data_IF_358856304018
#
_entry.id   IF_358856304018
#
_cell.length_a   1.000
_cell.length_b   1.000
_cell.length_c   1.000
_cell.angle_alpha   90.00
_cell.angle_beta   90.00
_cell.angle_gamma   90.00
#
_symmetry.space_group_name_H-M   'P 1'
#
loop_
_entity.id
_entity.type
_entity.pdbx_description
1 polymer ?
#
# COMPACT_ATOMS: atom_id res chain seq x y z
N UNK A 1 10.78 -11.80 -31.82
CA UNK A 1 11.31 -10.34 -31.05
C UNK A 1 12.47 -11.15 -30.25
N UNK A 2 13.76 -10.35 -29.90
CA UNK A 2 14.80 -11.26 -29.26
C UNK A 2 14.33 -11.39 -27.64
N UNK A 3 14.50 -12.31 -26.96
CA UNK A 3 14.09 -12.39 -25.66
C UNK A 3 15.34 -11.37 -24.64
N UNK A 4 16.32 -10.83 -25.06
CA UNK A 4 16.76 -10.34 -23.83
C UNK A 4 15.50 -8.75 -24.49
N UNK A 5 15.27 -8.47 -25.43
CA UNK A 5 14.97 -6.96 -25.43
C UNK A 5 13.40 -6.80 -24.74
N UNK A 6 13.17 -8.15 -24.75
CA UNK A 6 11.98 -8.28 -24.06
C UNK A 6 12.07 -8.32 -22.22
N UNK A 7 12.51 -9.36 -22.43
CA UNK A 7 13.63 -8.67 -20.64
C UNK A 7 13.76 -7.58 -20.08
N UNK A 8 14.36 -6.63 -20.93
CA UNK A 8 14.80 -4.89 -20.72
C UNK A 8 13.77 -4.32 -20.84
N UNK A 9 12.87 -4.19 -21.45
CA UNK A 9 11.28 -3.65 -21.22
C UNK A 9 10.41 -4.53 -20.29
N UNK A 10 10.50 -5.56 -19.92
CA UNK A 10 9.74 -5.89 -18.73
C UNK A 10 10.39 -5.42 -17.33
N UNK A 11 11.51 -5.75 -17.47
CA UNK A 11 12.49 -4.99 -16.04
C UNK A 11 12.18 -3.45 -15.91
N UNK A 12 12.43 -2.65 -16.85
CA UNK A 12 12.69 -1.08 -17.04
C UNK A 12 10.66 -0.95 -16.49
N UNK A 13 10.07 -1.29 -16.86
CA UNK A 13 8.80 -1.49 -16.79
C UNK A 13 7.94 -1.68 -14.79
N UNK A 14 8.91 -2.68 -14.38
CA UNK A 14 8.67 -3.04 -13.12
C UNK A 14 9.51 -2.31 -11.89
N UNK A 15 10.37 -1.82 -12.45
CA UNK A 15 11.48 -0.64 -11.63
C UNK A 15 10.48 1.05 -12.13
N UNK A 16 10.23 1.09 -13.07
CA UNK A 16 9.28 2.09 -12.97
C UNK A 16 7.93 2.15 -12.06
N UNK A 17 7.14 1.17 -12.07
CA UNK A 17 6.27 0.79 -11.03
C UNK A 17 6.80 1.00 -10.00
N UNK A 18 8.28 0.00 -9.16
CA UNK A 18 8.55 0.48 -8.17
C UNK A 18 9.01 2.24 -7.41
N UNK A 19 9.25 2.30 -8.42
CA UNK A 19 9.52 3.96 -8.44
C UNK A 19 8.71 4.90 -8.29
N UNK A 20 7.92 4.76 -9.10
CA UNK A 20 6.64 5.58 -9.19
C UNK A 20 5.43 5.20 -7.64
N UNK A 21 5.35 4.08 -7.27
CA UNK A 21 5.13 3.60 -6.09
C UNK A 21 5.81 3.88 -4.43
N UNK A 22 7.23 4.13 -5.20
CA UNK A 22 7.89 4.87 -3.78
C UNK A 22 7.55 6.26 -3.79
N UNK A 23 7.36 7.14 -5.11
CA UNK A 23 6.84 8.18 -5.35
C UNK A 23 5.87 8.98 -4.47
N UNK A 24 4.42 8.11 -5.10
CA UNK A 24 3.40 7.83 -4.73
C UNK A 24 3.06 7.98 -2.85
N UNK A 25 3.73 7.43 -2.61
CA UNK A 25 3.61 6.67 -1.03
C UNK A 25 4.48 7.80 -0.37
N UNK A 26 4.90 9.11 -0.96
CA UNK A 26 6.67 9.82 -0.20
C UNK A 26 4.95 10.56 0.69
N UNK A 27 5.21 11.33 1.60
CA UNK A 27 4.46 12.60 2.58
C UNK A 27 4.88 13.61 1.92
N UNK A 28 3.82 14.01 1.32
CA UNK A 28 3.51 16.03 1.12
C UNK A 28 4.45 16.73 2.04
N UNK A 29 4.35 16.36 3.55
CA UNK A 29 4.86 17.47 4.64
C UNK A 29 5.46 16.34 5.59
N UNK A 30 6.84 16.41 6.21
CA UNK A 30 6.98 15.90 7.74
C UNK A 30 6.24 15.97 8.52
N UNK A 31 4.95 15.70 8.81
CA UNK A 31 3.69 15.46 9.94
C UNK A 31 4.52 15.38 11.22
N UNK A 32 3.75 16.38 12.03
CA UNK A 32 3.91 15.94 13.68
C UNK A 32 3.27 14.49 13.95
N UNK A 33 3.86 13.69 15.07
CA UNK A 33 3.61 12.85 15.55
C UNK A 33 3.17 13.15 16.89
N UNK A 34 1.39 12.79 16.72
CA UNK A 34 0.98 12.80 18.28
C UNK A 34 1.35 11.41 18.72
N UNK A 35 1.50 11.43 19.96
CA UNK A 35 1.95 10.32 21.35
C UNK A 35 0.58 10.11 21.69
N UNK A 36 0.15 9.11 21.43
CA UNK A 36 -0.89 8.27 22.38
C UNK A 36 -1.48 8.70 23.28
N UNK A 37 0.08 8.91 24.38
CA UNK A 37 -0.46 8.88 25.73
C UNK A 37 -1.58 10.39 25.82
N UNK A 38 -1.42 11.36 25.13
CA UNK A 38 -1.93 12.33 25.14
C UNK A 38 -3.21 12.51 24.26
N UNK A 39 -3.64 11.57 24.12
CA UNK A 39 -5.34 11.72 23.34
C UNK A 39 -5.95 10.28 23.45
N UNK A 40 -5.61 9.41 23.75
CA UNK A 40 -6.13 7.69 23.71
C UNK A 40 -7.31 7.58 25.30
N UNK A 41 -8.06 7.50 24.85
CA UNK A 41 -9.72 8.07 25.65
C UNK A 41 -9.81 9.46 26.58
N UNK A 42 -9.10 10.26 26.01
CA UNK A 42 -9.56 11.61 26.13
C UNK A 42 -10.12 12.40 25.27
N UNK A 43 -11.05 13.39 25.53
CA UNK A 43 -11.75 13.81 25.02
C UNK A 43 -10.89 15.14 24.32
N UNK A 44 -10.16 14.39 23.87
CA UNK A 44 -9.06 16.08 22.85
C UNK A 44 -9.26 15.53 21.35
N UNK A 45 -9.12 16.13 20.77
CA UNK A 45 -8.85 15.79 19.18
C UNK A 45 -7.55 15.62 18.57
N UNK A 46 -7.32 15.22 18.07
CA UNK A 46 -6.01 15.07 17.00
C UNK A 46 -6.78 15.94 16.20
N UNK A 47 -5.69 16.75 15.86
CA UNK A 47 -6.52 18.26 14.74
C UNK A 47 -5.39 17.90 13.12
N UNK A 48 -5.78 17.53 12.13
CA UNK A 48 -4.92 17.10 10.93
C UNK A 48 -5.76 18.49 9.75
N UNK A 49 -4.91 19.06 8.80
CA UNK A 49 -4.86 19.69 7.58
C UNK A 49 -5.25 18.71 6.59
N UNK A 50 -6.47 19.01 5.73
CA UNK A 50 -6.12 18.24 4.52
C UNK A 50 -6.20 19.48 3.13
N UNK A 51 -5.30 19.50 2.60
CA UNK A 51 -4.28 20.34 1.95
C UNK A 51 -5.26 20.91 0.56
N UNK A 52 -5.60 19.86 -0.04
CA UNK A 52 -6.23 20.14 -1.09
C UNK A 52 -7.65 19.10 -1.25
N UNK A 53 -8.83 19.32 -2.25
CA UNK A 53 -9.97 18.11 -2.47
C UNK A 53 -9.39 17.23 -3.13
N UNK A 54 -10.06 15.78 -2.95
CA UNK A 54 -9.61 14.88 -3.27
C UNK A 54 -8.35 14.54 -3.03
N UNK A 55 -7.97 14.40 -1.52
CA UNK A 55 -6.50 14.80 -1.10
C UNK A 55 -6.12 13.00 -0.45
N UNK A 56 -5.35 12.39 -1.20
CA UNK A 56 -4.77 11.12 -0.43
C UNK A 56 -4.25 10.98 0.72
N UNK A 57 -4.64 10.89 2.28
CA UNK A 57 -4.31 10.80 3.39
C UNK A 57 -3.54 9.26 3.75
N UNK A 58 -3.13 9.58 4.33
CA UNK A 58 -2.40 8.45 5.26
C UNK A 58 -2.72 8.13 6.88
N UNK A 59 -3.22 7.79 7.11
CA UNK A 59 -3.32 7.46 9.14
C UNK A 59 -2.48 6.23 9.36
N UNK A 60 -1.22 6.49 9.78
CA UNK A 60 -0.21 5.73 10.26
C UNK A 60 -0.19 5.25 12.17
N UNK A 61 0.43 4.39 12.58
CA UNK A 61 0.27 3.79 13.48
C UNK A 61 1.56 3.54 13.44
N UNK A 62 2.54 3.87 15.06
CA UNK A 62 3.97 3.31 14.76
C UNK A 62 3.71 3.31 16.53
N UNK A 63 4.63 1.41 16.95
CA UNK A 63 5.54 1.91 18.30
C UNK A 63 5.53 0.55 18.35
N UNK A 64 6.17 0.03 19.14
CA UNK A 64 6.94 -1.66 19.53
C UNK A 64 6.46 -1.74 20.98
N UNK A 65 5.97 -2.97 20.79
CA UNK A 65 4.92 -3.54 21.97
C UNK A 65 6.01 -4.44 22.71
N UNK A 66 5.93 -4.65 23.71
CA UNK A 66 6.47 -5.67 24.46
C UNK A 66 6.08 -7.15 24.05
N UNK A 67 7.00 -8.02 24.42
CA UNK A 67 6.53 -9.77 23.68
C UNK A 67 5.52 -10.06 24.92
N UNK A 68 4.76 -10.89 23.90
CA UNK A 68 3.28 -11.48 24.14
C UNK A 68 2.43 -10.43 24.25
N UNK A 69 2.11 -9.47 23.66
CA UNK A 69 1.48 -8.73 23.92
C UNK A 69 0.64 -8.18 22.37
N UNK A 70 -0.42 -7.28 22.46
CA UNK A 70 -1.78 -6.92 21.49
C UNK A 70 -1.68 -5.30 22.22
N UNK A 71 -2.13 -4.52 21.36
CA UNK A 71 -2.72 -3.08 20.99
C UNK A 71 -3.68 -3.06 20.15
N UNK A 72 -5.11 -3.08 20.25
CA UNK A 72 -5.99 -2.78 19.55
C UNK A 72 -6.30 -0.63 19.21
N UNK A 73 -5.62 -0.29 18.25
CA UNK A 73 -5.87 1.55 18.43
C UNK A 73 -7.18 1.91 17.55
N UNK A 74 -8.07 2.23 17.39
CA UNK A 74 -9.34 2.92 16.74
C UNK A 74 -9.04 4.28 16.95
N UNK A 75 -8.79 5.13 15.50
CA UNK A 75 -9.39 5.95 15.31
C UNK A 75 -10.36 7.06 14.78
N UNK A 76 -11.40 7.89 15.10
CA UNK A 76 -12.35 8.00 14.70
C UNK A 76 -12.37 9.43 13.52
N UNK A 77 -12.76 9.33 12.76
CA UNK A 77 -12.38 10.60 11.80
C UNK A 77 -13.61 11.37 11.88
N UNK A 78 -13.73 12.45 11.76
CA UNK A 78 -14.65 13.95 11.82
C UNK A 78 -13.84 14.85 10.82
N UNK A 79 -15.21 15.74 10.22
CA UNK A 79 -14.84 16.18 8.71
C UNK A 79 -14.69 17.90 9.99
N UNK A 80 -14.80 18.49 8.75
CA UNK A 80 -14.22 19.83 9.50
C UNK A 80 -15.82 21.06 9.97
N UNK A 81 -17.21 20.09 9.44
CA UNK A 81 -18.44 20.90 9.99
C UNK A 81 -18.58 19.79 11.09
N UNK A 82 -17.62 18.54 11.55
CA UNK A 82 -17.91 17.94 12.95
C UNK A 82 -18.88 16.67 12.77
N UNK A 83 -19.21 16.57 11.61
CA UNK A 83 -19.65 14.90 11.27
C UNK A 83 -18.68 13.97 11.33
N UNK A 84 -19.48 12.51 11.87
CA UNK A 84 -18.65 11.66 11.42
C UNK A 84 -18.52 11.12 9.90
N UNK A 85 -17.26 10.67 10.10
CA UNK A 85 -16.88 9.67 8.67
C UNK A 85 -16.68 8.31 8.56
N UNK A 86 -15.78 8.08 9.52
CA UNK A 86 -15.35 6.45 9.84
C UNK A 86 -14.38 6.39 11.31
N UNK A 87 -14.18 5.30 11.38
CA UNK A 87 -13.88 4.94 12.40
C UNK A 87 -12.71 3.71 11.65
N UNK A 88 -11.07 3.86 11.74
CA UNK A 88 -10.04 3.12 11.10
C UNK A 88 -9.49 2.83 12.49
N UNK A 89 -9.46 1.03 12.87
CA UNK A 89 -9.55 0.27 13.07
C UNK A 89 -7.94 -0.76 13.26
N UNK A 90 -6.87 -0.91 13.86
CA UNK A 90 -6.23 -1.62 13.75
C UNK A 90 -5.06 -1.96 14.78
N UNK A 91 -4.36 -3.31 14.93
CA UNK A 91 -3.85 -3.58 16.15
C UNK A 91 -2.02 -3.79 15.90
N UNK A 92 -1.24 -3.49 16.58
CA UNK A 92 -0.03 -3.78 16.93
C UNK A 92 0.57 -5.28 17.56
N UNK A 93 1.14 -5.82 17.29
CA UNK A 93 1.17 -6.66 18.74
C UNK A 93 2.80 -7.46 18.38
N UNK A 94 3.08 -8.00 19.63
CA UNK A 94 4.27 -8.50 19.68
C UNK A 94 4.50 -10.29 20.22
N UNK A 95 4.63 -11.07 18.99
CA UNK A 95 4.77 -12.43 19.87
C UNK A 95 6.14 -13.47 19.90
N UNK A 96 5.87 -14.46 20.35
CA UNK A 96 7.30 -14.99 20.66
C UNK A 96 6.79 -16.59 21.02
N UNK A 97 7.50 -17.40 20.31
CA UNK A 97 7.27 -18.83 20.36
C UNK A 97 8.40 -19.87 20.31
N UNK A 98 8.33 -21.07 20.46
CA UNK A 98 9.21 -22.02 19.68
C UNK A 98 8.59 -23.24 19.19
N UNK A 99 9.27 -23.33 18.15
CA UNK A 99 9.13 -24.76 16.89
C UNK A 99 10.23 -25.53 17.15
N UNK A 100 10.24 -26.25 15.69
CA UNK A 100 11.58 -27.29 15.47
C UNK A 100 12.84 -26.32 15.10
N UNK A 101 12.49 -25.62 14.58
CA UNK A 101 13.48 -24.46 13.81
C UNK A 101 14.39 -23.72 14.69
N UNK A 102 13.21 -23.32 16.07
CA UNK A 102 14.54 -22.87 17.13
C UNK A 102 13.11 -22.19 18.20
N UNK A 103 14.02 -21.03 18.80
CA UNK A 103 12.92 -20.11 19.13
C UNK A 103 12.61 -18.56 18.34
N UNK A 104 11.52 -17.94 17.90
CA UNK A 104 11.16 -17.19 17.35
C UNK A 104 10.55 -16.18 17.86
N UNK A 105 10.58 -14.88 17.39
CA UNK A 105 9.83 -13.92 17.67
C UNK A 105 9.33 -12.72 16.61
N UNK A 106 7.93 -12.63 17.02
CA UNK A 106 7.36 -11.86 15.62
C UNK A 106 6.69 -10.31 16.12
N UNK A 107 7.17 -9.33 15.30
CA UNK A 107 6.26 -8.24 15.74
C UNK A 107 5.62 -7.41 14.42
N UNK A 108 4.29 -6.82 14.69
CA UNK A 108 3.57 -6.15 14.00
C UNK A 108 4.13 -4.38 14.43
N UNK A 109 4.82 -4.01 13.93
CA UNK A 109 5.01 -2.50 15.14
C UNK A 109 4.91 -1.26 13.96
N UNK A 110 4.25 -1.03 13.20
CA UNK A 110 3.65 -0.31 12.08
C UNK A 110 2.47 -0.94 11.52
N UNK A 111 1.41 -0.48 11.11
CA UNK A 111 0.68 -0.52 10.28
C UNK A 111 0.00 0.85 9.93
N UNK A 112 -1.13 0.68 8.66
CA UNK A 112 -1.35 1.96 8.27
C UNK A 112 -2.68 1.91 7.23
N UNK A 113 -3.45 2.93 6.87
CA UNK A 113 -4.40 2.94 5.82
C UNK A 113 -4.23 4.29 5.15
N UNK A 114 -4.72 4.19 3.98
CA UNK A 114 -4.22 5.03 2.96
C UNK A 114 -5.91 5.31 2.29
N UNK A 115 -6.16 6.81 2.33
CA UNK A 115 -7.76 7.07 1.98
C UNK A 115 -7.89 8.44 1.06
N UNK A 116 -8.23 8.61 0.21
CA UNK A 116 -9.22 9.84 -0.26
C UNK A 116 -9.86 10.89 0.62
N UNK A 117 -9.70 11.94 1.04
CA UNK A 117 -10.64 12.96 1.66
C UNK A 117 -11.25 13.43 0.65
N UNK A 118 -12.11 14.16 0.56
CA UNK A 118 -13.25 14.61 -0.44
C UNK A 118 -12.42 16.43 -0.48
N UNK A 119 -12.91 16.69 0.32
CA UNK A 119 -12.57 18.00 0.94
C UNK A 119 -11.61 18.48 1.35
N UNK A 120 -10.89 19.81 1.04
CA UNK A 120 -9.61 20.11 1.63
C UNK A 120 -10.42 20.62 3.26
N UNK A 121 -9.42 21.14 4.21
CA UNK A 121 -9.78 21.65 5.33
C UNK A 121 -9.39 21.13 6.47
N UNK A 122 -9.42 21.62 7.80
CA UNK A 122 -9.20 20.93 9.11
C UNK A 122 -10.03 19.79 9.53
N UNK A 123 -9.48 18.64 9.45
CA UNK A 123 -10.40 17.43 10.23
C UNK A 123 -9.65 17.55 11.72
N UNK A 124 -10.57 16.41 12.40
CA UNK A 124 -10.02 16.16 13.53
C UNK A 124 -10.12 14.43 14.14
N UNK A 125 -9.48 13.71 14.68
CA UNK A 125 -9.45 12.65 14.92
C UNK A 125 -9.59 12.64 16.27
N UNK A 126 -10.14 11.32 16.62
CA UNK A 126 -10.23 10.53 18.65
C UNK A 126 -9.79 9.82 18.37
N UNK A 127 -9.03 9.48 18.99
CA UNK A 127 -7.93 8.19 19.68
C UNK A 127 -8.88 7.40 21.06
N UNK A 128 -8.71 6.04 20.47
CA UNK A 128 -9.06 5.51 21.74
C UNK A 128 -7.96 3.77 20.84
N UNK A 129 -7.87 3.13 22.29
CA UNK A 129 -7.28 2.00 22.31
C UNK A 129 -7.53 0.91 23.00
N UNK A 130 -7.64 -0.67 23.17
CA UNK A 130 -7.44 -1.39 24.03
C UNK A 130 -6.28 -2.28 24.02
N UNK A 131 -6.26 -2.90 25.27
CA UNK A 131 -5.11 -4.10 25.38
C UNK A 131 -4.76 -5.39 25.64
N UNK A 132 -4.50 -6.03 25.27
CA UNK A 132 -4.58 -7.34 26.04
C UNK A 132 -3.79 -7.59 26.69
N UNK A 133 -3.90 -9.28 27.69
CA UNK A 133 -3.57 -9.66 29.36
C UNK A 133 -2.75 -8.59 29.54
N UNK A 134 -1.82 -8.80 29.01
CA UNK A 134 -0.41 -8.00 29.68
C UNK A 134 -0.05 -6.22 29.43
N UNK A 135 -1.04 -5.74 31.00
CA UNK A 135 -0.95 -4.50 31.04
C UNK A 135 0.75 -3.58 31.29
N UNK A 136 1.84 -4.84 31.04
CA UNK A 136 2.90 -3.80 30.32
C UNK A 136 2.93 -3.40 29.07
N UNK A 137 1.55 -3.22 28.00
CA UNK A 137 1.20 -2.65 27.32
C UNK A 137 0.78 -1.36 27.01
N UNK A 138 0.12 -1.28 28.14
CA UNK A 138 -0.81 0.10 28.52
C UNK A 138 0.66 1.73 28.79
N UNK A 139 1.61 1.28 29.11
CA UNK A 139 2.69 1.92 28.63
C UNK A 139 3.90 2.64 28.26
N UNK A 140 3.35 1.78 27.09
CA UNK A 140 4.14 1.85 26.23
C UNK A 140 3.90 2.98 24.86
N UNK A 141 5.10 3.88 24.73
CA UNK A 141 4.65 5.34 23.82
C UNK A 141 4.57 4.48 22.40
N UNK A 142 3.45 4.85 21.38
CA UNK A 142 2.58 4.90 20.31
C UNK A 142 2.89 6.12 20.00
N UNK A 143 3.02 6.19 18.78
CA UNK A 143 3.28 7.02 17.58
C UNK A 143 2.14 7.55 17.09
N UNK A 144 0.87 7.65 16.54
CA UNK A 144 -0.11 7.74 15.71
C UNK A 144 0.37 9.16 14.58
N UNK A 145 0.30 9.36 13.11
CA UNK A 145 -0.35 10.85 12.37
C UNK A 145 -1.34 10.62 11.19
N UNK A 146 -1.24 11.47 10.56
CA UNK A 146 -2.20 11.61 9.90
C UNK A 146 -1.99 12.59 8.94
N UNK A 147 -1.51 12.34 7.31
CA UNK A 147 -0.66 12.90 7.13
C UNK A 147 -0.77 13.06 5.32
N UNK A 148 -0.85 13.66 4.64
CA UNK A 148 -0.98 13.84 2.99
C UNK A 148 -0.06 12.82 2.32
N UNK A 149 -0.07 12.11 1.29
CA UNK A 149 0.67 11.38 0.48
C UNK A 149 0.08 11.69 -0.94
N UNK A 150 1.25 11.47 -1.87
CA UNK A 150 1.18 12.17 -3.34
C UNK A 150 -0.42 11.37 -3.97
N UNK A 151 -0.56 10.09 -3.59
CA UNK A 151 -1.85 9.30 -4.65
C UNK A 151 -1.42 7.92 -3.71
N UNK A 152 -2.03 7.45 -4.57
CA UNK A 152 -2.92 6.02 -4.71
C UNK A 152 -1.71 4.91 -5.13
N UNK A 153 -0.45 4.40 -4.43
CA UNK A 153 -0.02 3.66 -5.00
C UNK A 153 -0.61 2.14 -5.33
N UNK A 154 -1.09 1.52 -4.70
CA UNK A 154 -2.33 0.16 -4.92
C UNK A 154 -2.05 0.08 -5.80
N UNK A 155 -2.84 1.18 -6.91
CA UNK A 155 -3.82 0.71 -8.32
C UNK A 155 -2.26 0.18 -9.30
N UNK A 156 -0.49 0.98 -8.88
CA UNK A 156 -0.03 0.22 -9.88
C UNK A 156 0.59 -1.73 -9.74
N UNK A 157 -0.21 -1.76 -8.49
CA UNK A 157 0.65 -3.33 -8.26
C UNK A 157 0.31 -4.61 -9.20
N UNK A 158 -0.82 -4.29 -9.45
CA UNK A 158 -1.06 -5.38 -10.70
C UNK A 158 -0.03 -5.60 -11.54
N UNK A 159 0.41 -3.87 -12.53
CA UNK A 159 1.40 -3.42 -13.47
C UNK A 159 2.48 -4.28 -13.11
N UNK A 160 2.99 -3.24 -11.78
CA UNK A 160 4.65 -4.15 -11.28
C UNK A 160 4.23 -5.51 -11.33
N UNK A 161 3.33 -6.70 -10.52
CA UNK A 161 3.35 -8.20 -10.54
C UNK A 161 3.59 -8.67 -12.04
N UNK A 162 2.66 -7.73 -13.15
CA UNK A 162 2.56 -9.14 -14.67
C UNK A 162 3.68 -8.50 -15.02
N UNK A 163 4.36 -7.23 -14.53
CA UNK A 163 5.72 -6.85 -15.43
C UNK A 163 6.87 -7.58 -14.89
N UNK A 164 6.94 -8.12 -13.41
CA UNK A 164 7.99 -8.74 -13.10
C UNK A 164 8.22 -10.11 -13.40
N UNK A 165 6.97 -10.98 -13.47
CA UNK A 165 6.13 -12.44 -13.81
C UNK A 165 7.35 -12.47 -15.48
N UNK A 166 7.23 -11.44 -16.09
CA UNK A 166 7.76 -11.51 -17.69
C UNK A 166 9.22 -11.35 -17.52
N UNK A 167 9.55 -10.45 -16.72
CA UNK A 167 11.12 -10.11 -16.70
C UNK A 167 11.36 -11.65 -16.01
N UNK A 168 10.53 -12.20 -15.11
CA UNK A 168 11.39 -13.72 -14.28
C UNK A 168 11.52 -14.60 -15.31
N UNK A 169 10.60 -14.92 -15.77
CA UNK A 169 10.17 -16.17 -17.24
C UNK A 169 11.43 -15.60 -18.46
N UNK A 170 11.13 -14.13 -19.03
CA UNK A 170 12.78 -13.95 -19.77
C UNK A 170 14.29 -14.41 -19.15
N UNK A 171 14.06 -14.03 -18.03
CA UNK A 171 15.38 -14.46 -17.08
C UNK A 171 15.85 -15.32 -17.32
N UNK A 172 14.88 -16.34 -16.78
CA UNK A 172 14.78 -18.21 -16.74
C UNK A 172 15.32 -18.38 -18.18
N UNK A 173 14.77 -17.80 -19.47
CA UNK A 173 14.50 -18.89 -20.24
C UNK A 173 16.31 -18.44 -20.88
N UNK A 174 16.56 -17.10 -20.60
CA UNK A 174 17.52 -16.62 -20.91
C UNK A 174 19.19 -17.27 -20.11
N UNK A 175 18.78 -17.76 -18.38
CA UNK A 175 19.56 -18.53 -17.68
C UNK A 175 19.97 -19.93 -18.38
N UNK A 176 19.06 -20.36 -19.02
CA UNK A 176 18.82 -22.03 -19.19
C UNK A 176 19.54 -21.62 -20.88
N UNK A 177 19.51 -20.90 -21.94
CA UNK A 177 19.89 -21.18 -23.18
C UNK A 177 21.84 -20.98 -22.69
N UNK A 178 22.05 -20.19 -21.39
CA UNK A 178 23.57 -19.53 -20.91
C UNK A 178 24.03 -21.07 -20.69
N UNK A 179 23.34 -21.91 -19.97
CA UNK A 179 23.82 -23.33 -19.26
C UNK A 179 23.88 -24.06 -20.49
N UNK A 180 23.27 -23.97 -21.57
CA UNK A 180 22.72 -25.50 -22.94
C UNK A 180 24.09 -24.37 -23.73
N UNK A 181 24.35 -23.42 -23.56
CA UNK A 181 25.26 -22.68 -24.19
C UNK A 181 26.62 -23.39 -23.77
N UNK A 182 26.73 -23.34 -22.71
CA UNK A 182 28.25 -23.76 -22.01
C UNK A 182 28.16 -25.16 -22.28
N UNK A 183 27.44 -25.94 -21.99
CA UNK A 183 27.12 -27.45 -22.11
C UNK A 183 27.60 -27.75 -23.75
N UNK A 184 27.12 -27.25 -24.70
CA UNK A 184 27.17 -27.24 -26.14
C UNK A 184 29.11 -27.10 -26.83
N UNK A 185 29.70 -25.73 -25.89
CA UNK A 185 30.85 -25.92 -26.05
C UNK A 185 31.87 -26.82 -25.75
N UNK A 186 31.41 -27.88 -25.00
CA UNK A 186 32.29 -28.75 -24.63
C UNK A 186 32.42 -29.96 -25.31
N UNK A 187 31.09 -30.25 -26.60
CA UNK A 187 31.06 -31.07 -27.40
C UNK A 187 30.73 -30.69 -29.26
N UNK A 188 31.78 -31.36 -29.89
CA UNK A 188 31.10 -31.21 -31.48
C UNK A 188 30.78 -30.03 -32.05
N UNK A 189 31.27 -29.98 -33.61
CA UNK A 189 31.57 -28.99 -34.75
C UNK A 189 30.36 -29.90 -35.37
N UNK A 190 29.39 -29.08 -35.92
CA UNK A 190 28.48 -29.20 -36.74
C UNK A 190 28.66 -28.85 -38.03
N UNK A 191 28.47 -28.98 -39.23
CA UNK A 191 28.98 -28.02 -40.15
C UNK A 191 27.71 -27.56 -40.63
N UNK A 192 27.08 -26.07 -40.83
CA UNK A 192 26.28 -25.51 -41.13
C UNK A 192 26.08 -25.50 -42.44
N UNK A 193 24.74 -26.19 -42.96
CA UNK A 193 23.87 -26.57 -44.17
C UNK A 193 23.50 -24.92 -44.50
N UNK A 194 23.87 -24.34 -45.62
CA UNK A 194 23.38 -24.19 -46.30
C UNK A 194 21.49 -23.51 -46.33
N UNK A 195 21.10 -24.69 -46.35
CA UNK A 195 19.46 -24.63 -45.70
C UNK A 195 18.99 -24.48 -44.21
N UNK A 196 20.05 -24.69 -43.55
CA UNK A 196 19.66 -24.04 -42.12
C UNK A 196 20.29 -22.37 -41.79
N UNK A 197 21.16 -22.26 -42.45
CA UNK A 197 20.83 -20.75 -42.86
C UNK A 197 19.80 -20.08 -43.06
N UNK A 198 19.22 -19.99 -44.33
CA UNK A 198 18.22 -20.03 -44.65
C UNK A 198 16.86 -20.11 -43.82
N UNK A 199 16.73 -20.98 -43.31
CA UNK A 199 15.72 -21.27 -42.50
C UNK A 199 15.65 -20.34 -40.65
N UNK A 200 17.15 -20.45 -40.51
CA UNK A 200 17.14 -19.26 -39.40
C UNK A 200 16.92 -17.97 -39.59
N UNK A 201 17.15 -17.03 -41.29
CA UNK A 201 17.01 -15.96 -41.34
C UNK A 201 15.29 -15.82 -41.73
N UNK A 202 14.71 -16.75 -42.33
CA UNK A 202 13.53 -16.54 -42.53
C UNK A 202 12.57 -16.72 -41.23
N UNK A 203 13.46 -17.35 -40.27
CA UNK A 203 12.85 -17.27 -38.94
C UNK A 203 12.86 -16.23 -37.69
N UNK A 204 13.64 -15.43 -38.23
CA UNK A 204 14.34 -13.76 -38.42
C UNK A 204 13.49 -13.02 -38.57
N UNK A 205 11.57 -13.01 -37.88
CA UNK A 205 10.89 -12.14 -38.37
C UNK A 205 10.96 -10.18 -37.52
N UNK A 206 11.67 -9.86 -38.56
CA UNK A 206 12.02 -8.40 -37.86
C UNK A 206 10.71 -7.32 -37.49
N UNK A 207 10.29 -8.24 -36.37
CA UNK A 207 8.88 -7.27 -36.02
C UNK A 207 9.54 -6.24 -35.36
N UNK A 208 9.50 -4.59 -35.39
CA UNK A 208 9.93 -3.49 -34.50
C UNK A 208 9.37 -4.04 -33.23
N UNK A 209 10.75 -3.32 -32.67
CA UNK A 209 10.35 -3.10 -30.66
C UNK A 209 9.28 -2.79 -30.56
N UNK A 210 9.16 -1.59 -30.66
CA UNK A 210 8.51 0.08 -30.50
C UNK A 210 6.54 -0.52 -29.98
N UNK A 211 5.73 -1.14 -30.87
CA UNK A 211 4.78 -1.43 -30.60
C UNK A 211 5.00 -2.24 -29.29
N UNK A 212 5.36 -3.26 -28.72
CA UNK A 212 5.84 -4.04 -27.52
C UNK A 212 6.39 -3.11 -26.51
N UNK A 213 6.85 -2.14 -26.29
CA UNK A 213 7.63 -1.10 -25.94
C UNK A 213 6.35 -0.17 -25.39
N UNK A 214 5.80 0.25 -26.37
CA UNK A 214 4.34 0.88 -25.80
C UNK A 214 3.29 0.20 -25.10
N UNK A 215 3.27 -1.09 -25.57
CA UNK A 215 2.27 -1.77 -24.93
C UNK A 215 2.71 -2.08 -23.56
N UNK A 216 3.60 -2.11 -22.87
CA UNK A 216 4.36 -1.89 -21.25
C UNK A 216 4.14 -0.49 -20.64
N UNK A 217 4.84 0.44 -22.17
CA UNK A 217 5.12 1.75 -21.12
C UNK A 217 4.08 3.01 -21.49
N UNK A 218 3.00 2.34 -22.03
CA UNK A 218 1.60 3.53 -22.37
C UNK A 218 1.04 3.17 -21.26
N UNK A 219 0.54 1.32 -20.75
CA UNK A 219 -0.24 1.28 -19.66
C UNK A 219 0.60 1.85 -18.63
N UNK A 220 1.91 1.91 -18.26
CA UNK A 220 2.37 2.14 -16.73
C UNK A 220 2.41 3.97 -16.35
N UNK A 221 2.71 4.86 -17.94
CA UNK A 221 1.95 6.14 -18.19
C UNK A 221 0.75 6.65 -17.55
N UNK A 222 -0.25 5.71 -18.21
CA UNK A 222 -1.87 5.97 -17.94
C UNK A 222 -2.26 6.11 -16.36
N UNK A 223 -1.96 4.04 -16.15
CA UNK A 223 -1.73 4.02 -14.43
C UNK A 223 -1.26 5.10 -13.53
N UNK A 224 -0.25 5.63 -13.92
CA UNK A 224 0.28 6.39 -12.97
C UNK A 224 -0.79 7.81 -12.80
N UNK A 225 -0.48 8.58 -14.32
CA UNK A 225 -1.36 9.43 -14.16
C UNK A 225 -2.60 9.97 -13.17
N UNK A 226 -3.42 8.13 -13.30
CA UNK A 226 -4.66 7.99 -12.39
C UNK A 226 -3.87 7.89 -11.14
N UNK A 227 -3.00 7.14 -11.03
CA UNK A 227 -2.80 6.81 -9.39
C UNK A 227 -2.50 8.32 -8.63
N UNK A 228 -1.81 9.43 -8.99
CA UNK A 228 -1.86 10.44 -8.75
C UNK A 228 -3.06 11.89 -8.96
N UNK A 229 -3.43 11.17 -9.40
CA UNK A 229 -5.34 11.75 -9.95
C UNK A 229 -6.08 11.83 -8.10
N UNK A 230 -6.63 13.00 -8.03
CA UNK A 230 -7.36 13.52 -6.62
C UNK A 230 -8.68 12.92 -7.05
N UNK A 231 -9.38 12.44 -6.29
CA UNK A 231 -10.73 11.82 -5.96
C UNK A 231 -11.52 12.87 -4.99
N UNK A 232 -12.39 13.86 -5.39
CA UNK A 232 -13.36 14.71 -4.82
C UNK A 232 -14.49 14.23 -4.43
N UNK A 233 -14.89 13.46 -5.49
CA UNK A 233 -16.53 12.85 -5.13
C UNK A 233 -16.78 12.61 -3.97
N UNK A 234 -17.82 12.80 -3.41
CA UNK A 234 -18.28 12.72 -2.14
C UNK A 234 -18.90 10.98 -1.53
N UNK A 235 -17.76 10.55 -1.27
CA UNK A 235 -17.25 9.07 -0.51
C UNK A 235 -18.40 8.82 0.26
N UNK A 236 -19.00 7.37 -0.02
CA UNK A 236 -20.03 6.87 0.66
C UNK A 236 -19.17 6.20 1.57
N UNK A 237 -18.95 6.54 2.83
CA UNK A 237 -18.43 5.59 3.70
C UNK A 237 -18.49 4.34 4.15
N UNK A 238 -20.03 4.31 4.10
CA UNK A 238 -20.69 2.83 4.26
C UNK A 238 -20.26 2.06 3.06
N UNK A 239 -20.23 2.43 1.92
CA UNK A 239 -19.84 1.45 0.79
C UNK A 239 -18.61 1.38 0.95
N UNK A 240 -17.78 2.06 1.03
CA UNK A 240 -16.01 1.78 1.44
C UNK A 240 -15.84 1.59 2.71
N UNK A 241 -16.49 1.20 3.40
CA UNK A 241 -16.00 0.21 4.40
C UNK A 241 -16.30 -1.16 4.28
N UNK A 242 -17.53 -1.55 3.46
CA UNK A 242 -17.39 -2.76 3.50
C UNK A 242 -16.17 -3.85 2.30
N UNK A 243 -15.68 -2.18 2.02
CA UNK A 243 -14.22 -3.16 0.93
C UNK A 243 -12.69 -3.08 1.63
N UNK A 244 -12.91 -2.95 2.68
CA UNK A 244 -11.63 -2.35 3.95
C UNK A 244 -12.36 -2.53 5.59
N UNK A 245 -11.65 -3.88 5.58
CA UNK A 245 -11.66 -4.92 6.86
C UNK A 245 -11.44 -4.20 8.11
N UNK A 246 -10.61 -2.90 8.02
CA UNK A 246 -10.21 -1.63 9.41
C UNK A 246 -10.88 -0.52 9.38
N UNK A 247 -11.64 -0.51 8.23
CA UNK A 247 -12.65 0.87 8.27
C UNK A 247 -14.26 0.81 8.97
N UNK A 248 -14.79 1.36 9.51
CA UNK A 248 -15.98 1.15 10.33
C UNK A 248 -16.67 2.06 9.96
N UNK A 249 -17.70 2.18 10.04
CA UNK A 249 -18.96 3.24 10.41
C UNK A 249 -20.22 3.30 11.24
N UNK A 250 -19.79 3.42 12.12
CA UNK A 250 -21.17 3.93 13.08
C UNK A 250 -22.39 4.38 12.87
N UNK A 251 -23.21 3.55 11.95
CA UNK A 251 -24.42 4.03 11.50
C UNK A 251 -25.38 5.18 12.58
N UNK A 252 -25.30 4.61 13.85
CA UNK A 252 -25.97 5.94 14.89
C UNK A 252 -25.42 6.94 15.09
N UNK A 253 -24.00 6.71 14.99
CA UNK A 253 -22.78 8.52 15.03
C UNK A 253 -22.74 9.57 13.95
N UNK A 254 -23.37 8.47 12.87
CA UNK A 254 -23.14 9.14 11.75
C UNK A 254 -25.16 9.99 11.63
N UNK A 255 -25.60 9.14 11.81
CA UNK A 255 -26.95 9.43 11.94
C UNK A 255 -27.25 11.34 12.33
N UNK A 256 -26.87 10.76 13.87
CA UNK A 256 -26.43 11.69 15.07
C UNK A 256 -25.76 13.04 14.46
N UNK A 257 -24.85 12.84 13.94
CA UNK A 257 -24.00 13.62 13.79
C UNK A 257 -24.05 15.13 12.44
N UNK A 258 -24.53 13.80 11.47
CA UNK A 258 -25.56 14.94 10.78
C UNK A 258 -26.61 15.45 11.25
N UNK A 259 -27.75 14.79 12.02
CA UNK A 259 -28.99 15.52 12.30
C UNK A 259 -28.97 16.13 13.82
N UNK A 260 -27.87 16.53 14.29
CA UNK A 260 -28.00 17.41 14.84
C UNK A 260 -26.58 18.70 14.93
N UNK A 261 -27.51 20.30 15.38
CA UNK A 261 -26.56 21.03 15.29
C UNK A 261 -25.47 21.19 16.74
N UNK A 262 -24.58 20.55 16.97
CA UNK A 262 -23.46 20.95 18.21
C UNK A 262 -23.52 19.44 18.66
N UNK A 263 -24.16 18.31 18.70
CA UNK A 263 -24.36 17.28 19.71
C UNK A 263 -22.99 16.28 18.82
N UNK A 264 -22.01 16.16 20.00
CA UNK A 264 -20.58 15.35 19.74
C UNK A 264 -20.86 14.34 20.64
N UNK A 265 -21.65 13.07 20.71
CA UNK A 265 -21.72 12.32 21.08
C UNK A 265 -20.78 10.75 20.55
N UNK A 266 -19.57 10.36 21.33
CA UNK A 266 -18.77 9.46 21.01
C UNK A 266 -19.98 7.63 20.77
N UNK A 267 -19.13 7.34 20.08
CA UNK A 267 -19.59 5.57 20.44
C UNK A 267 -18.90 5.59 21.97
N UNK A 268 -19.70 4.92 22.89
CA UNK A 268 -19.25 4.72 24.50
C UNK A 268 -18.13 3.88 24.14
N UNK A 269 -17.03 3.79 25.20
CA UNK A 269 -16.38 2.64 25.17
C UNK A 269 -16.99 1.34 26.27
N UNK A 270 -17.95 1.03 25.07
CA UNK A 270 -18.52 -0.13 26.06
C UNK A 270 -19.79 -0.43 25.40
N UNK A 271 -19.35 -1.44 24.54
CA UNK A 271 -20.56 -2.31 23.30
C UNK A 271 -20.30 -3.69 22.72
N UNK A 272 -19.58 -4.54 23.99
CA UNK A 272 -19.30 -5.88 23.53
C UNK A 272 -20.16 -6.65 24.60
#
# INVERSE_FOLDING_TARGET
MNIYKLFIIAAISFLACIIIRADLQAPLISGQYGNFKDYDGQDKAYLFNVPEDGQMMRLEIKGRLPLNSWKAIDLEVFDPDGNYLFSYADELWAETGRDSEGKWTEYRDYTYHDVHFPKKGQYSAYVSSTFGPNKRAEHFSYTFRIIPIKGNSKILIPLMWMSGIIAGLCLFVILNRLEEGKNKSDISFQPITKKGLQAKQAMETTFPVWPIALLFFVPVLLVSLFAYGKDDDEADWQVYAYGHSNIYVDKQLREQSIGSAGFRSRGGPGGK
#
